data_IF_080989209357
#
_entry.id   IF_080989209357
#
_cell.length_a   1.000
_cell.length_b   1.000
_cell.length_c   1.000
_cell.angle_alpha   90.00
_cell.angle_beta   90.00
_cell.angle_gamma   90.00
#
_symmetry.space_group_name_H-M   'P 1'
#
loop_
_entity.id
_entity.type
_entity.pdbx_description
1 polymer ?
#
# COMPACT_ATOMS: atom_id res chain seq x y z
N UNK A 1 -20.09 -32.45 15.45
CA UNK A 1 -19.60 -32.58 13.76
C UNK A 1 -20.97 -32.02 13.12
N UNK A 2 -21.72 -30.46 13.33
CA UNK A 2 -22.42 -30.37 12.67
C UNK A 2 -22.88 -28.58 12.81
N UNK A 3 -21.92 -28.14 13.84
CA UNK A 3 -22.00 -26.53 14.21
C UNK A 3 -20.83 -25.42 14.05
N UNK A 4 -19.74 -26.19 13.67
CA UNK A 4 -18.60 -25.25 13.11
C UNK A 4 -18.42 -25.09 11.91
N UNK A 5 -18.92 -25.74 11.25
CA UNK A 5 -18.23 -26.25 9.61
C UNK A 5 -19.10 -25.00 8.95
N UNK A 6 -20.30 -24.47 9.38
CA UNK A 6 -21.10 -23.14 8.70
C UNK A 6 -20.25 -21.34 9.34
N UNK A 7 -18.89 -21.97 9.63
CA UNK A 7 -18.65 -20.54 10.18
C UNK A 7 -17.48 -20.22 9.04
N UNK A 8 -16.99 -21.07 8.34
CA UNK A 8 -16.06 -21.63 7.66
C UNK A 8 -16.89 -21.74 5.89
N UNK A 9 -17.89 -21.25 5.80
CA UNK A 9 -18.67 -21.51 4.19
C UNK A 9 -18.58 -19.90 4.05
N UNK A 10 -18.59 -19.06 4.72
CA UNK A 10 -19.27 -17.65 4.45
C UNK A 10 -18.70 -16.59 4.21
N UNK A 11 -17.22 -16.95 3.68
CA UNK A 11 -16.62 -15.54 3.49
C UNK A 11 -15.57 -16.06 2.54
N UNK A 12 -15.97 -17.01 1.07
CA UNK A 12 -15.36 -16.74 -0.19
C UNK A 12 -15.52 -15.41 -0.46
N UNK A 13 -14.05 -14.62 -0.72
CA UNK A 13 -14.31 -13.22 -1.15
C UNK A 13 -13.03 -12.55 -1.53
N UNK A 14 -12.30 -13.54 -2.82
CA UNK A 14 -11.42 -13.71 -3.51
C UNK A 14 -10.41 -12.60 -3.24
N UNK A 15 -9.27 -12.95 -3.12
CA UNK A 15 -7.85 -12.35 -3.27
C UNK A 15 -6.66 -12.56 -4.59
N UNK A 16 -7.90 -11.53 -5.67
CA UNK A 16 -6.89 -11.39 -6.62
C UNK A 16 -5.81 -10.58 -6.46
N UNK A 17 -3.92 -10.88 -7.05
CA UNK A 17 -3.66 -9.90 -7.12
C UNK A 17 -3.90 -9.04 -7.76
N UNK A 18 -4.42 -7.67 -7.38
CA UNK A 18 -4.61 -6.75 -8.93
C UNK A 18 -3.18 -6.28 -8.82
N UNK A 19 -3.22 -6.61 -10.61
CA UNK A 19 -2.05 -5.99 -11.27
C UNK A 19 -2.98 -5.19 -12.06
N UNK A 20 -2.49 -3.65 -12.14
CA UNK A 20 -3.10 -2.82 -13.16
C UNK A 20 -2.21 -2.96 -14.70
N UNK A 21 -3.22 -2.60 -15.50
CA UNK A 21 -3.07 -3.53 -17.35
C UNK A 21 -1.84 -2.39 -17.71
N UNK A 22 -0.82 -2.87 -18.44
CA UNK A 22 0.66 -2.22 -18.84
C UNK A 22 0.60 -2.91 -20.64
N UNK A 23 -0.52 -3.27 -21.03
CA UNK A 23 -0.41 -3.64 -22.03
C UNK A 23 -0.67 -2.67 -23.43
N UNK A 24 -1.04 -2.51 -24.75
CA UNK A 24 -1.33 -1.95 -25.79
C UNK A 24 -2.71 -1.37 -26.51
N UNK A 25 -3.65 -3.38 -25.62
CA UNK A 25 -4.87 -3.15 -26.24
C UNK A 25 -5.55 -1.95 -25.41
N UNK A 26 -6.79 -1.71 -26.15
CA UNK A 26 -7.95 -0.58 -25.21
C UNK A 26 -8.35 -1.40 -23.89
N UNK A 27 -7.87 0.02 -22.83
CA UNK A 27 -8.31 -0.60 -21.58
C UNK A 27 -9.18 0.80 -20.87
N UNK A 28 -9.83 -0.02 -19.56
CA UNK A 28 -10.26 1.49 -18.96
C UNK A 28 -9.13 2.04 -18.00
N UNK A 29 -9.11 3.29 -17.79
CA UNK A 29 -8.53 3.98 -17.17
C UNK A 29 -9.30 4.58 -15.45
N UNK A 30 -8.96 3.74 -14.84
CA UNK A 30 -9.64 4.47 -13.30
C UNK A 30 -9.16 5.12 -12.21
N UNK A 31 -9.84 6.27 -12.21
CA UNK A 31 -9.74 7.32 -11.35
C UNK A 31 -10.53 7.54 -10.26
N UNK A 32 -9.86 7.37 -8.86
CA UNK A 32 -10.28 7.49 -7.83
C UNK A 32 -9.62 8.53 -7.03
N UNK A 33 -10.01 8.40 -5.40
CA UNK A 33 -9.21 9.31 -4.46
C UNK A 33 -8.79 8.34 -3.66
N UNK A 34 -7.49 8.44 -2.98
CA UNK A 34 -6.49 7.82 -2.16
C UNK A 34 -7.57 7.12 -1.15
N UNK A 35 -8.36 8.05 -0.41
CA UNK A 35 -9.25 7.44 0.39
C UNK A 35 -10.16 6.67 0.25
N UNK A 36 -10.57 6.57 -0.90
CA UNK A 36 -11.83 5.72 -1.41
C UNK A 36 -10.86 4.04 -2.03
N UNK A 37 -9.83 4.26 -1.81
CA UNK A 37 -9.02 3.05 -1.91
C UNK A 37 -9.52 1.18 -1.76
N UNK A 38 -10.37 1.56 -0.62
CA UNK A 38 -11.08 0.52 0.22
C UNK A 38 -12.44 0.04 -0.51
N UNK A 39 -12.87 0.93 -1.68
CA UNK A 39 -14.09 0.90 -1.69
C UNK A 39 -13.92 0.65 -3.48
N UNK A 40 -12.88 1.36 -3.82
CA UNK A 40 -12.53 1.44 -4.96
C UNK A 40 -12.03 -0.20 -5.66
N UNK A 41 -10.54 0.00 -4.78
CA UNK A 41 -10.52 -1.89 -5.32
C UNK A 41 -11.02 -2.75 -5.49
N UNK A 42 -11.78 -3.15 -4.70
CA UNK A 42 -13.24 -4.40 -4.84
C UNK A 42 -13.97 -4.88 -6.36
N UNK A 43 -13.92 -3.03 -6.26
CA UNK A 43 -14.54 -3.26 -8.04
C UNK A 43 -13.29 -3.20 -9.09
N UNK A 44 -12.66 -2.50 -8.97
CA UNK A 44 -11.60 -3.16 -9.78
C UNK A 44 -10.96 -4.12 -9.87
N UNK A 45 -10.71 -5.18 -8.84
CA UNK A 45 -10.88 -6.64 -8.51
C UNK A 45 -11.65 -7.36 -9.09
N UNK A 46 -12.83 -7.34 -9.24
CA UNK A 46 -13.96 -7.75 -9.50
C UNK A 46 -13.67 -7.77 -11.60
N UNK A 47 -13.17 -6.87 -12.04
CA UNK A 47 -12.80 -6.25 -13.58
C UNK A 47 -11.86 -6.95 -14.02
N UNK A 48 -10.96 -6.91 -13.07
CA UNK A 48 -9.46 -7.93 -13.28
C UNK A 48 -9.84 -9.62 -13.42
N UNK A 49 -10.21 -9.84 -12.25
CA UNK A 49 -10.67 -10.92 -12.41
C UNK A 49 -11.92 -11.47 -13.37
N UNK A 50 -13.29 -10.83 -13.78
CA UNK A 50 -13.54 -10.70 -15.31
C UNK A 50 -12.46 -10.41 -16.52
N UNK A 51 -11.36 -10.43 -16.53
CA UNK A 51 -10.52 -10.37 -17.04
C UNK A 51 -10.54 -9.03 -18.04
N UNK A 52 -11.41 -7.90 -17.77
CA UNK A 52 -10.94 -6.55 -18.50
C UNK A 52 -9.59 -6.02 -18.11
N UNK A 53 -9.24 -5.18 -18.80
CA UNK A 53 -7.37 -4.47 -18.49
C UNK A 53 -8.02 -3.07 -18.13
N UNK A 54 -7.59 -3.12 -17.08
CA UNK A 54 -7.86 -1.97 -15.86
C UNK A 54 -6.27 -1.55 -15.78
N UNK A 55 -6.54 -0.12 -15.68
CA UNK A 55 -5.19 0.94 -15.15
C UNK A 55 -5.63 1.70 -13.92
N UNK A 56 -5.25 1.40 -13.23
CA UNK A 56 -5.07 2.61 -12.13
C UNK A 56 -3.65 3.27 -11.39
N UNK A 57 -3.93 4.07 -10.55
CA UNK A 57 -2.65 4.73 -9.76
C UNK A 57 -1.54 3.53 -9.08
N UNK A 58 -2.09 2.48 -8.58
CA UNK A 58 -1.43 1.43 -7.85
C UNK A 58 -0.38 0.79 -9.12
N UNK A 59 -0.16 1.56 -10.18
CA UNK A 59 1.06 0.58 -11.07
C UNK A 59 1.87 1.45 -11.58
N UNK A 60 1.92 2.27 -11.27
CA UNK A 60 3.24 3.47 -11.40
C UNK A 60 4.59 3.36 -11.16
N UNK A 61 5.34 3.16 -11.85
CA UNK A 61 7.11 3.03 -11.07
C UNK A 61 7.44 4.31 -10.95
N UNK A 62 7.88 4.44 -9.44
CA UNK A 62 8.22 5.27 -8.84
C UNK A 62 9.25 6.75 -9.58
N UNK A 63 9.65 5.88 -10.75
CA UNK A 63 11.18 6.88 -11.60
C UNK A 63 10.42 7.38 -13.12
N UNK A 64 9.09 7.31 -13.42
CA UNK A 64 8.62 8.41 -14.58
C UNK A 64 7.88 9.62 -13.79
N UNK A 65 8.03 10.69 -15.07
CA UNK A 65 7.03 11.84 -14.05
C UNK A 65 6.01 11.50 -14.28
N UNK A 66 5.48 11.22 -13.13
CA UNK A 66 4.12 10.87 -12.75
C UNK A 66 3.16 11.71 -13.62
N UNK A 67 3.11 12.74 -13.83
CA UNK A 67 2.07 13.50 -14.50
C UNK A 67 1.74 13.30 -15.95
N UNK A 68 3.32 12.89 -16.35
CA UNK A 68 3.48 12.87 -18.21
C UNK A 68 2.61 11.20 -18.13
N UNK A 69 3.16 9.84 -17.16
CA UNK A 69 2.61 8.80 -17.04
C UNK A 69 0.88 8.37 -17.07
N UNK A 70 0.55 9.37 -15.84
CA UNK A 70 -0.52 9.39 -15.77
C UNK A 70 -1.75 10.15 -17.21
N UNK A 71 -1.19 11.47 -17.18
CA UNK A 71 -1.28 11.95 -18.90
C UNK A 71 -1.46 10.55 -19.83
N UNK A 72 -0.27 10.11 -20.39
CA UNK A 72 -0.21 9.24 -21.63
C UNK A 72 -1.12 8.52 -21.24
N UNK A 73 -1.75 7.75 -19.77
CA UNK A 73 -2.37 6.64 -19.80
C UNK A 73 -3.80 7.20 -19.91
N UNK A 74 -4.78 8.28 -19.60
CA UNK A 74 -5.40 9.20 -19.79
C UNK A 74 -5.66 9.13 -21.32
N UNK A 75 -4.66 9.62 -21.76
CA UNK A 75 -4.43 10.37 -23.27
C UNK A 75 -4.53 8.21 -24.26
N UNK A 76 -4.54 6.99 -23.65
CA UNK A 76 -4.47 6.53 -24.47
C UNK A 76 -5.57 5.25 -23.96
N UNK A 77 -6.02 5.44 -22.63
CA UNK A 77 -7.36 4.59 -22.06
C UNK A 77 -8.27 4.91 -23.36
N UNK A 78 -9.36 3.65 -23.17
CA UNK A 78 -10.36 3.71 -24.30
C UNK A 78 -11.97 4.56 -23.27
N UNK A 79 -11.89 3.73 -21.98
CA UNK A 79 -12.47 4.86 -21.33
C UNK A 79 -12.07 5.17 -20.09
N UNK A 80 -12.62 6.47 -19.80
CA UNK A 80 -12.13 7.03 -18.62
C UNK A 80 -13.44 6.90 -17.01
N UNK A 81 -12.79 5.97 -16.61
CA UNK A 81 -13.69 5.51 -15.61
C UNK A 81 -13.57 6.14 -13.84
N UNK A 82 -14.68 7.20 -13.52
CA UNK A 82 -14.29 7.78 -12.26
C UNK A 82 -15.01 7.54 -10.95
N UNK A 83 -14.61 7.33 -9.94
CA UNK A 83 -14.95 7.16 -8.91
C UNK A 83 -15.65 8.17 -7.99
N UNK A 84 -16.67 8.74 -7.69
CA UNK A 84 -17.36 9.85 -7.43
C UNK A 84 -17.30 9.80 -6.14
N UNK A 85 -17.14 10.88 -4.91
CA UNK A 85 -17.03 10.85 -3.64
C UNK A 85 -16.64 12.57 -3.23
N UNK A 86 -17.38 12.95 -2.11
CA UNK A 86 -16.65 14.13 -1.94
C UNK A 86 -15.66 14.13 -1.57
N UNK A 87 -14.52 13.06 -1.45
CA UNK A 87 -13.39 13.26 -1.10
C UNK A 87 -12.64 13.28 -2.68
N UNK A 88 -12.99 12.73 -3.42
CA UNK A 88 -12.79 12.75 -5.32
C UNK A 88 -12.95 13.98 -5.42
N UNK A 89 -14.16 14.87 -5.45
CA UNK A 89 -14.17 15.66 -6.28
C UNK A 89 -13.73 16.92 -5.33
N UNK A 90 -13.27 16.96 -3.97
CA UNK A 90 -12.14 17.65 -3.59
C UNK A 90 -10.66 17.33 -3.68
N UNK A 91 -10.45 16.32 -4.03
CA UNK A 91 -9.15 16.30 -4.64
C UNK A 91 -8.46 16.75 -5.68
N UNK A 92 -7.55 17.96 -5.70
CA UNK A 92 -6.88 18.47 -7.04
C UNK A 92 -6.64 18.10 -7.94
N UNK A 93 -6.30 16.33 -7.72
CA UNK A 93 -5.84 15.38 -8.65
C UNK A 93 -6.30 15.08 -9.60
N UNK A 94 -7.75 14.50 -9.02
CA UNK A 94 -8.92 13.51 -9.58
C UNK A 94 -9.42 14.57 -10.29
N UNK A 95 -9.55 15.89 -9.63
CA UNK A 95 -10.17 16.85 -10.27
C UNK A 95 -9.55 17.22 -11.67
N UNK A 96 -8.20 17.70 -11.78
CA UNK A 96 -7.22 17.82 -13.07
C UNK A 96 -7.22 16.70 -14.13
N UNK A 97 -7.51 15.13 -13.70
CA UNK A 97 -7.82 14.06 -14.63
C UNK A 97 -8.84 14.09 -15.17
N UNK A 98 -9.90 14.27 -14.35
CA UNK A 98 -11.43 14.70 -14.87
C UNK A 98 -11.55 15.79 -16.29
N UNK A 99 -10.37 16.63 -16.21
CA UNK A 99 -10.60 18.17 -16.64
C UNK A 99 -9.89 17.41 -18.28
N UNK A 100 -8.78 16.74 -17.85
CA UNK A 100 -7.92 16.71 -18.87
C UNK A 100 -8.45 15.32 -19.74
N UNK A 101 -9.32 14.44 -18.89
CA UNK A 101 -9.95 13.71 -19.85
C UNK A 101 -11.46 13.98 -20.65
N UNK A 102 -11.78 15.07 -20.04
CA UNK A 102 -12.89 15.72 -20.79
C UNK A 102 -12.35 16.42 -21.99
N UNK A 103 -11.21 17.23 -21.61
CA UNK A 103 -10.54 17.88 -22.95
C UNK A 103 -9.79 16.89 -23.83
N UNK A 104 -10.17 16.22 -23.73
CA UNK A 104 -9.88 14.89 -24.92
C UNK A 104 -10.72 14.17 -25.75
N UNK A 105 -11.94 14.71 -25.04
CA UNK A 105 -13.33 14.08 -25.31
C UNK A 105 -13.32 12.64 -25.00
N UNK A 106 -12.56 12.11 -23.92
CA UNK A 106 -12.93 10.71 -23.96
C UNK A 106 -14.15 9.93 -23.37
N UNK A 107 -14.67 8.63 -23.58
CA UNK A 107 -15.56 8.09 -22.92
C UNK A 107 -15.70 8.06 -21.62
N UNK A 108 -16.46 8.85 -20.98
CA UNK A 108 -16.49 8.92 -19.86
C UNK A 108 -17.52 7.79 -18.99
N UNK A 109 -17.03 6.87 -18.09
CA UNK A 109 -17.68 5.89 -16.72
C UNK A 109 -17.66 7.20 -15.69
N UNK A 110 -19.09 7.50 -15.32
CA UNK A 110 -19.04 8.30 -13.55
C UNK A 110 -19.59 6.95 -12.78
N UNK A 111 -19.06 6.78 -12.12
CA UNK A 111 -19.45 6.11 -10.80
C UNK A 111 -19.61 7.08 -9.44
N UNK A 112 -20.74 6.85 -8.76
CA UNK A 112 -21.00 7.47 -7.52
C UNK A 112 -21.05 6.18 -6.44
N UNK A 113 -19.99 7.07 -5.28
CA UNK A 113 -19.78 5.78 -4.30
C UNK A 113 -20.63 5.99 -3.28
N UNK A 114 -21.13 7.77 -3.70
CA UNK A 114 -21.64 8.09 -2.84
C UNK A 114 -22.66 9.88 -2.85
N UNK A 115 -23.94 10.18 -2.79
CA UNK A 115 -24.35 10.83 -2.90
C UNK A 115 -23.55 12.61 -2.75
N UNK A 116 -23.19 12.79 -4.27
CA UNK A 116 -22.24 14.18 -4.12
C UNK A 116 -23.24 14.95 -4.81
N UNK A 117 -24.08 16.13 -3.93
CA UNK A 117 -24.81 17.01 -4.76
C UNK A 117 -23.82 18.30 -6.40
N UNK A 118 -24.36 18.28 -7.48
CA UNK A 118 -23.69 18.87 -8.60
C UNK A 118 -22.77 20.25 -8.05
N UNK A 119 -23.56 21.30 -7.17
CA UNK A 119 -22.87 22.32 -6.67
C UNK A 119 -21.48 22.04 -5.63
N UNK A 120 -21.09 20.58 -5.89
CA UNK A 120 -19.32 20.55 -5.06
C UNK A 120 -19.08 20.17 -6.32
N UNK A 121 -19.70 19.85 -7.45
CA UNK A 121 -18.08 20.03 -8.47
C UNK A 121 -17.88 21.41 -9.17
N UNK A 122 -17.30 20.81 -9.60
CA UNK A 122 -16.46 22.63 -10.36
C UNK A 122 -17.44 22.66 -11.53
N UNK A 123 -18.03 23.77 -12.28
CA UNK A 123 -18.73 23.74 -12.83
C UNK A 123 -18.90 23.41 -14.22
N UNK A 124 -17.35 23.03 -14.88
CA UNK A 124 -17.30 22.32 -16.39
C UNK A 124 -17.12 20.89 -16.00
N UNK A 125 -16.96 20.28 -14.59
CA UNK A 125 -17.04 18.93 -14.07
C UNK A 125 -18.73 18.60 -14.23
N UNK A 126 -19.70 19.31 -13.78
CA UNK A 126 -20.97 19.27 -13.59
C UNK A 126 -21.75 19.42 -14.79
N UNK A 127 -21.04 20.52 -16.16
CA UNK A 127 -21.84 19.99 -17.10
C UNK A 127 -21.59 19.10 -17.86
N UNK A 128 -20.44 18.70 -17.94
CA UNK A 128 -20.22 17.32 -18.37
C UNK A 128 -20.32 15.87 -18.17
N UNK A 129 -20.18 16.27 -16.99
CA UNK A 129 -21.22 15.10 -15.80
C UNK A 129 -22.66 14.81 -16.13
N UNK A 130 -23.37 15.90 -16.02
CA UNK A 130 -24.99 15.88 -16.15
C UNK A 130 -25.61 15.25 -17.44
N UNK A 131 -24.38 15.36 -18.66
CA UNK A 131 -24.75 14.71 -20.37
C UNK A 131 -24.34 13.47 -20.32
N UNK A 132 -23.84 13.01 -18.72
CA UNK A 132 -23.23 11.01 -19.24
C UNK A 132 -24.09 10.47 -18.37
N UNK A 133 -24.17 8.86 -18.50
CA UNK A 133 -24.57 8.03 -17.94
C UNK A 133 -24.29 7.88 -16.46
N UNK A 134 -24.90 7.98 -14.96
CA UNK A 134 -24.17 8.19 -14.08
C UNK A 134 -24.69 6.81 -13.43
N UNK A 135 -23.63 6.07 -13.45
CA UNK A 135 -23.95 4.97 -12.35
C UNK A 135 -24.25 4.94 -10.51
N UNK A 136 -25.17 4.99 -9.82
CA UNK A 136 -24.82 5.13 -8.46
C UNK A 136 -25.24 3.94 -7.48
N UNK A 137 -24.30 3.49 -6.51
CA UNK A 137 -24.22 2.45 -5.89
C UNK A 137 -24.74 2.31 -4.44
N UNK A 138 -25.73 3.46 -4.52
CA UNK A 138 -26.60 3.58 -3.05
C UNK A 138 -28.64 3.68 -3.70
N UNK A 139 -28.56 3.34 -5.25
CA UNK A 139 -30.00 3.06 -5.17
C UNK A 139 -30.18 1.57 -5.71
N UNK A 140 -29.96 0.69 -4.93
CA UNK A 140 -29.93 -0.46 -4.57
C UNK A 140 -30.52 -1.76 -5.69
N UNK A 141 -29.71 -2.12 -6.06
CA UNK A 141 -29.58 -3.21 -7.06
C UNK A 141 -28.27 -3.91 -7.26
N UNK A 142 -27.41 -4.88 -6.21
CA UNK A 142 -26.38 -5.29 -6.73
C UNK A 142 -25.99 -5.54 -8.44
N UNK A 143 -26.95 -6.24 -8.64
CA UNK A 143 -26.37 -7.36 -9.88
C UNK A 143 -26.88 -5.75 -10.89
N UNK A 144 -27.80 -4.90 -11.19
CA UNK A 144 -27.77 -3.94 -11.72
C UNK A 144 -26.31 -3.26 -11.90
N UNK A 145 -25.88 -3.10 -10.78
CA UNK A 145 -24.38 -1.73 -10.42
C UNK A 145 -23.29 -2.51 -11.02
N UNK A 146 -23.07 -4.05 -11.19
CA UNK A 146 -22.12 -4.48 -12.00
C UNK A 146 -22.67 -4.65 -13.34
N UNK A 147 -23.98 -4.85 -13.99
CA UNK A 147 -23.83 -4.73 -15.09
C UNK A 147 -23.70 -3.29 -15.88
N UNK A 148 -23.98 -2.23 -14.82
CA UNK A 148 -24.05 -0.85 -15.44
C UNK A 148 -22.48 -0.54 -15.53
N UNK A 149 -21.47 -0.96 -14.71
CA UNK A 149 -20.29 -1.10 -15.03
C UNK A 149 -19.47 -1.58 -15.59
N UNK A 150 -20.31 -2.51 -16.39
CA UNK A 150 -19.18 -3.66 -17.61
C UNK A 150 -19.92 -3.10 -18.94
N UNK A 151 -20.89 -2.55 -19.00
CA UNK A 151 -21.50 -2.10 -20.30
C UNK A 151 -20.70 -1.34 -21.01
N UNK A 152 -20.31 -0.39 -20.65
CA UNK A 152 -19.26 1.05 -21.87
C UNK A 152 -18.20 0.09 -21.87
N UNK A 153 -17.83 -0.82 -21.37
CA UNK A 153 -16.51 -1.58 -21.45
C UNK A 153 -16.54 -3.02 -22.65
N UNK A 154 -18.12 -3.39 -22.47
CA UNK A 154 -18.80 -4.54 -23.49
C UNK A 154 -18.75 -3.71 -24.78
N UNK A 155 -19.01 -2.64 -25.03
CA UNK A 155 -19.57 -1.90 -25.83
C UNK A 155 -18.19 -1.55 -27.12
N UNK A 156 -17.07 -2.09 -26.58
CA UNK A 156 -15.88 -1.65 -26.92
C UNK A 156 -15.49 -2.63 -28.17
N UNK A 157 -14.98 -2.67 -29.28
CA UNK A 157 -15.36 -3.71 -30.77
C UNK A 157 -13.76 -4.74 -30.19
N UNK A 158 -13.10 -4.36 -29.79
CA UNK A 158 -11.48 -5.14 -29.01
C UNK A 158 -11.21 -5.62 -27.67
N UNK A 159 -12.63 -5.88 -27.20
CA UNK A 159 -12.73 -6.34 -25.44
C UNK A 159 -13.16 -7.66 -25.62
N UNK A 160 -12.04 -8.32 -25.12
CA UNK A 160 -12.46 -10.10 -24.73
C UNK A 160 -13.53 -10.16 -23.80
N UNK A 161 -14.51 -10.63 -24.76
CA UNK A 161 -15.74 -10.92 -23.30
C UNK A 161 -15.67 -12.11 -22.89
N UNK A 162 -15.46 -12.46 -21.19
CA UNK A 162 -15.65 -13.30 -20.60
C UNK A 162 -15.93 -14.39 -21.01
N UNK A 163 -15.28 -15.54 -21.20
CA UNK A 163 -16.03 -16.91 -21.78
C UNK A 163 -17.38 -17.31 -20.67
N UNK A 164 -18.49 -17.74 -21.12
CA UNK A 164 -19.56 -17.99 -20.22
C UNK A 164 -19.42 -18.87 -19.07
N UNK A 165 -18.19 -19.50 -19.16
CA UNK A 165 -18.15 -20.38 -17.80
C UNK A 165 -17.42 -19.31 -16.48
N UNK A 166 -17.68 -18.38 -16.57
CA UNK A 166 -17.20 -17.61 -15.22
C UNK A 166 -18.66 -17.03 -15.05
N UNK A 167 -20.11 -17.36 -15.28
CA UNK A 167 -21.31 -16.61 -15.20
C UNK A 167 -21.75 -17.45 -13.91
N UNK A 168 -21.31 -18.95 -13.29
CA UNK A 168 -22.29 -19.34 -12.15
C UNK A 168 -21.64 -19.40 -11.10
N UNK A 169 -21.93 -17.85 -10.33
CA UNK A 169 -21.84 -17.82 -8.89
C UNK A 169 -23.18 -17.96 -7.91
N UNK A 170 -22.96 -19.63 -7.38
CA UNK A 170 -24.30 -19.96 -6.34
C UNK A 170 -23.90 -19.06 -5.05
N UNK A 171 -24.95 -18.25 -4.49
CA UNK A 171 -25.07 -17.40 -3.50
C UNK A 171 -25.91 -18.54 -2.62
N UNK A 172 -25.21 -18.67 -1.31
CA UNK A 172 -26.20 -19.61 -0.79
C UNK A 172 -26.52 -18.72 0.54
N UNK A 173 -27.51 -18.83 1.36
CA UNK A 173 -28.23 -17.76 2.35
C UNK A 173 -27.85 -17.81 3.82
N UNK A 174 -28.16 -16.96 4.22
CA UNK A 174 -27.59 -17.13 5.73
C UNK A 174 -28.23 -18.00 6.31
N UNK A 175 -27.67 -18.33 7.37
CA UNK A 175 -28.04 -19.11 8.54
C UNK A 175 -27.66 -19.40 10.18
N UNK A 176 -27.45 -18.65 10.74
CA UNK A 176 -27.01 -18.39 12.19
C UNK A 176 -26.74 -19.20 13.27
N UNK A 177 -26.12 -19.26 14.05
CA UNK A 177 -26.23 -20.45 15.19
C UNK A 177 -25.59 -20.10 16.87
N UNK A 178 -26.55 -19.86 17.52
CA UNK A 178 -25.99 -19.73 19.34
C UNK A 178 -25.54 -20.99 19.67
N UNK A 179 -25.15 -20.98 20.93
CA UNK A 179 -24.04 -21.49 21.24
C UNK A 179 -24.02 -22.56 22.50
N UNK A 180 -22.88 -23.70 22.27
CA UNK A 180 -22.70 -24.67 23.64
C UNK A 180 -21.64 -25.40 23.50
N UNK A 181 -20.52 -25.17 24.86
CA UNK A 181 -19.84 -26.41 25.43
C UNK A 181 -19.01 -27.09 24.66
N UNK A 182 -17.87 -27.08 25.35
CA UNK A 182 -17.01 -28.12 24.96
C UNK A 182 -16.71 -29.12 25.97
N UNK A 183 -16.06 -30.50 25.20
CA UNK A 183 -14.65 -30.60 26.54
C UNK A 183 -13.65 -30.85 25.55
N UNK A 184 -11.99 -30.78 26.51
CA UNK A 184 -11.25 -30.64 25.44
C UNK A 184 -10.32 -31.72 24.62
N UNK A 185 -9.41 -31.93 24.10
CA UNK A 185 -8.31 -32.56 23.77
C UNK A 185 -7.01 -31.95 23.78
N UNK A 186 -6.21 -32.64 24.10
CA UNK A 186 -4.86 -32.75 24.13
C UNK A 186 -4.11 -32.49 22.82
N UNK A 187 -3.27 -32.39 22.31
CA UNK A 187 -2.49 -31.95 21.34
C UNK A 187 -0.99 -32.05 21.31
N UNK A 188 0.22 -32.82 21.22
CA UNK A 188 0.88 -32.33 21.74
C UNK A 188 1.75 -32.01 20.63
N UNK A 189 3.25 -32.23 20.48
CA UNK A 189 4.29 -31.54 19.16
C UNK A 189 4.22 -32.37 17.82
N UNK A 190 4.11 -31.55 16.99
CA UNK A 190 5.04 -31.99 15.65
C UNK A 190 4.33 -31.77 14.90
N UNK A 191 4.34 -30.77 13.76
CA UNK A 191 5.31 -30.90 12.52
C UNK A 191 4.86 -29.12 12.25
N UNK A 192 6.19 -29.15 11.73
CA UNK A 192 7.05 -27.88 11.40
C UNK A 192 6.03 -28.09 9.97
N UNK A 193 5.33 -27.35 9.27
CA UNK A 193 5.61 -27.52 7.28
C UNK A 193 4.91 -26.09 6.79
N UNK A 194 5.39 -24.97 7.02
CA UNK A 194 4.52 -23.86 6.28
C UNK A 194 5.87 -23.25 5.33
N UNK A 195 5.57 -23.65 3.99
CA UNK A 195 6.18 -23.26 2.59
C UNK A 195 5.72 -21.91 2.37
N UNK A 196 6.85 -21.23 1.71
CA UNK A 196 6.15 -20.00 1.46
C UNK A 196 5.20 -19.69 0.74
N UNK A 197 4.09 -18.35 1.01
CA UNK A 197 3.27 -18.27 0.16
C UNK A 197 3.40 -16.91 -0.44
N UNK A 198 4.31 -16.31 -1.22
CA UNK A 198 4.47 -14.84 -1.82
C UNK A 198 3.55 -14.79 -3.06
N UNK A 199 3.05 -13.20 -3.50
CA UNK A 199 2.20 -13.12 -4.01
C UNK A 199 2.05 -14.04 -5.81
N UNK A 200 0.93 -15.06 -5.93
CA UNK A 200 1.16 -15.26 -7.31
C UNK A 200 1.15 -14.40 -8.11
N UNK A 201 1.56 -13.36 -8.50
CA UNK A 201 1.34 -12.59 -9.83
C UNK A 201 2.17 -12.24 -10.49
N UNK A 202 3.75 -12.73 -9.48
CA UNK A 202 4.68 -12.15 -10.44
C UNK A 202 6.02 -13.66 -10.55
N UNK A 203 5.07 -14.75 -10.08
CA UNK A 203 5.54 -16.19 -9.98
C UNK A 203 5.53 -16.64 -11.56
N UNK A 204 5.91 -16.17 -12.64
CA UNK A 204 6.13 -16.62 -13.31
C UNK A 204 7.64 -16.67 -13.79
N UNK A 205 8.38 -16.72 -13.08
CA UNK A 205 9.76 -16.67 -12.94
C UNK A 205 10.72 -16.71 -11.74
N UNK A 206 9.41 -16.47 -10.62
CA UNK A 206 10.89 -16.84 -9.11
C UNK A 206 11.81 -16.40 -8.59
N UNK A 207 11.77 -14.71 -9.44
CA UNK A 207 12.84 -14.00 -8.82
C UNK A 207 12.46 -12.88 -8.39
N UNK A 208 12.97 -12.53 -6.98
CA UNK A 208 12.64 -11.27 -6.28
C UNK A 208 13.57 -10.05 -7.15
N UNK A 209 12.87 -9.16 -7.06
CA UNK A 209 13.48 -8.01 -8.18
C UNK A 209 12.74 -6.77 -7.33
N UNK A 210 14.19 -5.45 -7.44
CA UNK A 210 13.77 -4.48 -6.79
C UNK A 210 12.56 -3.63 -7.63
N UNK A 211 12.25 -2.88 -6.33
CA UNK A 211 10.91 -2.49 -6.54
C UNK A 211 9.75 -3.06 -5.71
N UNK A 212 9.70 -4.69 -5.81
CA UNK A 212 8.68 -5.44 -5.27
C UNK A 212 8.49 -5.35 -3.61
N UNK A 213 7.08 -5.47 -3.30
CA UNK A 213 7.18 -5.38 -1.83
C UNK A 213 6.86 -6.99 -1.44
N UNK A 214 7.33 -7.44 -0.19
CA UNK A 214 7.48 -8.66 0.61
C UNK A 214 6.54 -8.57 1.92
N UNK A 215 6.07 -9.00 2.29
CA UNK A 215 5.96 -9.39 3.52
C UNK A 215 6.60 -10.15 4.81
N UNK A 216 6.68 -9.18 5.89
CA UNK A 216 8.00 -10.56 6.82
C UNK A 216 8.09 -9.64 8.07
N UNK A 217 6.82 -10.46 8.65
CA UNK A 217 6.90 -9.96 10.14
C UNK A 217 5.58 -9.41 10.47
N UNK A 218 5.29 -8.86 11.75
CA UNK A 218 4.01 -8.49 11.96
C UNK A 218 4.06 -7.63 12.86
N UNK A 219 3.27 -6.35 12.97
CA UNK A 219 3.78 -5.11 14.12
C UNK A 219 2.42 -4.04 14.21
N UNK A 220 1.96 -3.65 15.37
CA UNK A 220 1.14 -3.08 15.22
C UNK A 220 0.93 -1.81 14.40
N UNK A 221 -0.09 -1.71 13.26
CA UNK A 221 0.24 -0.12 12.31
C UNK A 221 -1.37 0.43 12.52
N UNK A 222 -2.40 -0.33 12.61
CA UNK A 222 -3.75 0.28 12.42
C UNK A 222 -4.83 0.55 14.05
N UNK A 223 -3.68 0.39 14.94
CA UNK A 223 -4.22 -0.34 15.92
C UNK A 223 -3.61 -0.92 17.03
N UNK A 224 -3.64 -1.77 17.69
CA UNK A 224 -3.00 -2.41 18.49
C UNK A 224 -2.75 -4.20 18.18
N UNK A 225 -3.37 -4.30 17.30
CA UNK A 225 -3.26 -5.58 16.47
C UNK A 225 -2.23 -5.50 15.86
N UNK A 226 -1.53 -6.25 15.90
CA UNK A 226 -0.22 -6.94 14.54
C UNK A 226 -0.45 -7.37 13.40
N UNK A 227 0.04 -6.43 12.62
CA UNK A 227 -0.60 -6.75 11.08
C UNK A 227 0.60 -6.73 10.41
N UNK A 228 0.67 -7.42 9.11
CA UNK A 228 1.59 -8.00 8.34
C UNK A 228 2.21 -6.63 7.87
N UNK A 229 3.81 -6.56 7.98
CA UNK A 229 4.41 -5.51 7.53
C UNK A 229 4.96 -5.53 5.81
N UNK A 230 4.73 -4.70 5.34
CA UNK A 230 5.12 -4.65 4.29
C UNK A 230 6.35 -4.08 3.82
N UNK A 231 6.87 -4.45 3.13
CA UNK A 231 8.70 -3.79 2.82
C UNK A 231 9.18 -3.96 1.51
N UNK A 232 9.19 -2.82 1.02
CA UNK A 232 10.03 -2.57 -0.36
C UNK A 232 11.37 -2.73 -0.46
N UNK A 233 11.24 -3.87 -1.32
CA UNK A 233 12.83 -3.98 -2.23
C UNK A 233 13.68 -2.54 -2.67
N UNK A 234 14.38 -2.36 -2.12
CA UNK A 234 15.54 -1.20 -2.63
C UNK A 234 16.51 -1.53 -3.62
N UNK A 235 17.48 -2.67 -3.11
CA UNK A 235 18.24 -3.30 -4.07
C UNK A 235 18.69 -4.76 -3.75
N UNK A 236 18.98 -5.33 -4.55
CA UNK A 236 19.43 -6.36 -4.61
C UNK A 236 21.02 -6.59 -4.81
N UNK A 237 21.85 -7.66 -3.79
CA UNK A 237 23.33 -7.01 -3.78
C UNK A 237 23.74 -8.53 -3.51
N UNK A 238 24.48 -9.64 -4.14
CA UNK A 238 24.85 -10.72 -3.81
C UNK A 238 23.76 -11.44 -3.51
N UNK A 239 22.78 -12.33 -3.75
CA UNK A 239 21.55 -12.71 -3.57
C UNK A 239 21.19 -12.13 -2.01
N UNK A 240 21.46 -10.66 -1.88
CA UNK A 240 20.70 -10.41 -0.64
C UNK A 240 20.05 -8.79 -0.92
N UNK A 241 18.58 -8.64 -0.53
CA UNK A 241 17.76 -7.72 -0.47
C UNK A 241 17.73 -6.99 0.64
N UNK A 242 18.29 -5.67 0.45
CA UNK A 242 17.34 -4.77 1.27
C UNK A 242 16.46 -4.23 0.82
N UNK A 243 15.53 -4.17 2.04
CA UNK A 243 14.32 -4.05 1.94
C UNK A 243 14.11 -2.71 2.98
N UNK A 244 13.12 -1.94 2.79
CA UNK A 244 12.86 -0.77 3.45
C UNK A 244 11.06 -0.85 4.04
N UNK A 245 10.67 -0.70 5.28
CA UNK A 245 9.17 -0.49 5.43
C UNK A 245 8.42 0.72 4.53
N UNK A 246 7.30 -0.33 4.46
CA UNK A 246 6.69 0.96 3.26
C UNK A 246 5.72 2.07 4.42
N UNK A 247 5.62 1.64 5.46
CA UNK A 247 5.14 2.72 6.44
C UNK A 247 6.63 3.26 7.41
N UNK A 248 6.46 4.11 8.13
CA UNK A 248 6.94 4.17 9.42
C UNK A 248 6.00 4.16 10.83
N UNK A 249 7.06 2.85 11.32
CA UNK A 249 5.71 1.69 12.07
C UNK A 249 5.91 2.18 13.44
N UNK A 250 7.01 3.11 14.19
CA UNK A 250 6.66 3.78 15.21
C UNK A 250 7.62 5.40 15.41
N UNK A 251 6.80 5.87 16.64
CA UNK A 251 7.32 7.36 16.67
C UNK A 251 8.19 7.29 17.61
N UNK A 252 8.36 5.87 18.72
CA UNK A 252 9.08 5.92 19.97
C UNK A 252 9.72 6.95 20.93
N UNK A 253 9.12 7.05 21.61
CA UNK A 253 9.08 8.07 22.58
C UNK A 253 9.83 7.99 23.65
N UNK A 254 11.39 8.78 22.88
CA UNK A 254 12.28 9.31 23.58
C UNK A 254 12.40 9.90 24.76
N UNK A 255 11.78 9.45 26.10
CA UNK A 255 12.24 10.42 27.03
C UNK A 255 12.93 10.91 27.62
N UNK A 256 14.27 10.34 27.10
CA UNK A 256 15.83 10.96 27.43
C UNK A 256 16.94 10.95 26.18
N UNK A 257 16.43 12.18 25.14
CA UNK A 257 17.03 12.52 23.79
C UNK A 257 17.45 11.67 23.12
N UNK A 258 17.09 12.12 22.20
CA UNK A 258 17.15 11.21 20.76
C UNK A 258 18.52 11.78 20.36
N UNK A 259 19.60 11.48 20.97
CA UNK A 259 21.09 11.11 20.71
C UNK A 259 20.96 9.99 19.39
N UNK A 260 21.10 10.07 18.12
CA UNK A 260 21.39 9.49 17.15
C UNK A 260 22.80 10.18 16.74
N UNK A 261 23.19 10.97 16.79
CA UNK A 261 24.52 11.42 16.65
C UNK A 261 25.57 10.08 17.12
N UNK A 262 25.08 9.52 17.64
CA UNK A 262 26.41 7.82 18.30
C UNK A 262 24.90 6.84 18.55
N UNK A 263 25.05 6.22 17.14
CA UNK A 263 23.94 5.53 16.65
C UNK A 263 24.17 3.97 17.76
N UNK A 264 25.27 3.85 17.46
CA UNK A 264 25.70 2.71 18.66
C UNK A 264 25.40 2.45 19.53
N UNK A 265 25.22 3.25 20.45
CA UNK A 265 25.08 3.73 22.24
C UNK A 265 23.09 3.92 21.69
N UNK A 266 22.60 4.47 20.82
CA UNK A 266 21.36 4.96 20.92
C UNK A 266 19.65 3.98 20.88
N UNK A 267 19.57 4.62 21.75
CA UNK A 267 18.12 4.08 21.93
C UNK A 267 17.22 3.39 20.81
N UNK A 268 17.01 4.28 19.79
CA UNK A 268 16.34 3.59 18.55
C UNK A 268 17.34 1.93 17.87
N UNK A 269 18.59 2.20 18.10
CA UNK A 269 19.10 0.58 17.73
C UNK A 269 18.84 -0.57 18.78
N UNK A 270 18.75 -0.47 19.95
CA UNK A 270 18.50 -1.19 20.93
C UNK A 270 17.03 -1.86 20.93
N UNK A 271 16.46 -0.63 20.66
CA UNK A 271 14.65 -1.10 19.84
C UNK A 271 14.64 -1.83 18.89
N UNK A 272 15.44 -1.73 17.79
CA UNK A 272 15.39 -1.89 16.47
C UNK A 272 16.03 -3.87 16.74
N UNK A 273 16.98 -3.76 17.49
CA UNK A 273 17.49 -5.28 17.41
C UNK A 273 16.98 -6.11 18.57
N UNK A 274 16.11 -5.30 19.52
CA UNK A 274 16.00 -6.04 20.62
C UNK A 274 14.08 -6.28 20.11
N UNK A 275 13.49 -5.20 21.30
CA UNK A 275 12.48 -5.18 21.67
C UNK A 275 11.47 -5.25 20.27
N UNK A 276 11.55 -4.86 19.25
CA UNK A 276 10.96 -4.50 17.91
C UNK A 276 11.59 -5.94 17.22
N UNK A 277 12.69 -6.50 17.49
CA UNK A 277 13.02 -7.45 16.41
C UNK A 277 12.22 -8.43 17.03
N UNK A 278 12.02 -8.78 18.41
CA UNK A 278 11.41 -10.16 19.22
C UNK A 278 9.91 -9.95 19.34
N UNK A 279 9.37 -8.98 18.71
CA UNK A 279 8.06 -8.71 18.42
C UNK A 279 7.12 -8.66 17.17
N UNK A 280 8.18 -8.18 16.28
CA UNK A 280 8.13 -8.20 14.78
C UNK A 280 7.83 -9.13 14.42
N UNK A 281 9.22 -9.89 14.59
CA UNK A 281 9.75 -10.91 13.46
C UNK A 281 9.24 -12.59 14.43
N UNK A 282 9.30 -14.03 14.14
CA UNK A 282 8.98 -14.91 14.69
C UNK A 282 10.51 -15.54 14.55
N UNK A 283 11.11 -16.64 15.75
CA UNK A 283 12.13 -17.54 15.38
C UNK A 283 12.86 -17.70 13.90
N UNK A 284 11.76 -18.05 13.16
CA UNK A 284 12.21 -18.55 11.98
C UNK A 284 12.45 -17.26 10.96
N UNK A 285 11.47 -16.08 10.99
CA UNK A 285 11.74 -15.17 10.22
C UNK A 285 12.95 -14.59 10.44
N UNK A 286 13.13 -14.45 11.60
CA UNK A 286 14.42 -13.89 12.54
C UNK A 286 15.84 -14.31 11.70
N UNK A 287 15.86 -15.74 11.50
CA UNK A 287 16.93 -16.50 10.67
C UNK A 287 16.92 -16.54 9.27
N UNK A 288 15.59 -15.38 8.68
CA UNK A 288 15.87 -14.98 7.34
C UNK A 288 16.73 -13.71 7.23
N UNK A 289 16.98 -13.05 8.26
CA UNK A 289 17.17 -11.61 8.45
C UNK A 289 18.93 -11.54 8.69
N UNK A 290 19.78 -11.22 7.62
CA UNK A 290 21.32 -10.71 7.87
C UNK A 290 21.75 -10.15 8.80
N UNK A 291 22.10 -10.55 9.79
CA UNK A 291 23.11 -9.85 10.60
C UNK A 291 24.28 -8.79 9.71
N UNK A 292 24.49 -8.12 9.59
CA UNK A 292 25.33 -7.20 8.77
C UNK A 292 26.20 -6.51 9.86
N UNK A 293 27.81 -6.07 9.33
CA UNK A 293 27.99 -5.47 10.14
C UNK A 293 27.79 -3.46 9.28
N UNK A 294 27.84 -2.85 9.67
CA UNK A 294 27.16 -1.56 9.38
C UNK A 294 28.49 -0.44 9.60
N UNK A 295 29.11 0.11 8.68
CA UNK A 295 29.92 1.17 9.02
C UNK A 295 28.97 2.68 9.25
N UNK A 296 28.95 3.20 10.71
CA UNK A 296 28.14 4.25 10.78
C UNK A 296 28.83 5.60 10.77
N UNK A 297 28.33 6.10 9.85
CA UNK A 297 28.69 7.79 9.94
C UNK A 297 29.17 8.66 11.50
N UNK A 298 30.61 8.89 11.45
CA UNK A 298 30.75 9.58 12.71
C UNK A 298 30.66 8.62 13.75
N UNK A 299 30.42 7.35 13.97
CA UNK A 299 30.74 6.68 15.08
C UNK A 299 30.86 4.91 14.82
N UNK A 300 30.60 4.41 16.12
CA UNK A 300 31.57 2.87 15.84
C UNK A 300 30.83 2.12 14.54
N UNK A 301 31.48 0.93 13.53
CA UNK A 301 30.30 -0.22 13.00
C UNK A 301 29.90 -1.12 14.06
N UNK A 302 28.71 -1.19 13.77
CA UNK A 302 27.75 -1.82 14.34
C UNK A 302 27.21 -3.52 13.46
N UNK A 303 26.89 -4.22 14.25
CA UNK A 303 26.25 -5.69 13.99
C UNK A 303 24.72 -5.05 13.98
N UNK A 304 24.10 -5.23 12.93
CA UNK A 304 22.80 -4.93 13.06
C UNK A 304 21.88 -5.80 11.98
N UNK A 305 20.74 -6.60 12.62
CA UNK A 305 19.70 -7.17 11.45
C UNK A 305 18.98 -5.99 11.15
N UNK A 306 17.88 -5.02 11.67
CA UNK A 306 17.10 -3.69 11.59
C UNK A 306 17.94 -2.57 12.27
N UNK A 307 17.78 -1.57 11.32
CA UNK A 307 18.64 -0.70 10.83
C UNK A 307 17.68 0.49 10.39
N UNK A 308 18.09 1.96 10.83
CA UNK A 308 17.48 2.94 9.72
C UNK A 308 18.82 3.22 8.68
N UNK A 309 18.44 3.65 7.40
CA UNK A 309 19.17 4.24 6.93
C UNK A 309 20.03 4.78 7.13
N UNK A 310 21.20 5.47 5.89
CA UNK A 310 21.90 6.42 6.08
C UNK A 310 21.69 7.34 5.14
N UNK A 311 22.16 8.47 5.08
CA UNK A 311 21.69 9.82 4.39
C UNK A 311 22.28 9.54 2.48
N UNK A 312 23.39 8.67 2.77
CA UNK A 312 24.14 8.84 1.48
C UNK A 312 23.06 7.12 0.98
N UNK A 313 23.10 6.29 1.67
CA UNK A 313 22.49 5.08 1.26
C UNK A 313 20.54 5.45 0.75
N UNK A 314 19.96 6.40 1.26
CA UNK A 314 18.55 6.76 0.95
C UNK A 314 19.34 7.77 -0.26
N UNK A 315 19.75 8.52 -0.46
CA UNK A 315 20.53 9.42 -1.67
C UNK A 315 20.66 7.93 -2.82
N UNK A 316 21.58 7.11 -2.52
CA UNK A 316 21.96 5.82 -3.22
C UNK A 316 20.82 5.58 -4.10
N UNK A 317 20.14 4.79 -3.34
CA UNK A 317 19.03 3.69 -3.38
C UNK A 317 17.64 4.06 -3.34
N UNK A 318 16.96 5.62 -3.31
CA UNK A 318 15.76 5.99 -3.35
C UNK A 318 15.11 7.15 -3.84
N UNK A 319 16.53 7.34 -5.18
CA UNK A 319 16.19 8.25 -6.13
C UNK A 319 15.83 9.86 -5.51
N UNK A 320 14.78 10.27 -5.88
CA UNK A 320 14.40 11.95 -5.36
C UNK A 320 13.71 12.24 -4.74
N UNK A 321 13.39 13.25 -3.92
CA UNK A 321 12.70 13.59 -2.70
C UNK A 321 11.33 12.87 -2.65
N UNK A 322 10.39 12.64 -3.78
CA UNK A 322 9.13 12.34 -4.06
C UNK A 322 8.80 10.58 -3.46
N UNK A 323 10.03 9.81 -3.71
CA UNK A 323 10.03 8.45 -3.58
C UNK A 323 10.39 8.21 -1.90
N UNK A 324 11.14 9.23 -1.26
CA UNK A 324 11.50 9.29 0.26
C UNK A 324 10.39 9.55 0.95
N UNK A 325 9.31 10.23 0.68
CA UNK A 325 7.82 10.50 1.13
C UNK A 325 7.74 8.96 2.02
N UNK A 326 6.61 9.06 3.26
CA UNK A 326 6.55 7.73 3.85
C UNK A 326 5.36 8.52 4.71
N UNK A 327 5.01 7.87 4.97
CA UNK A 327 3.28 7.77 6.11
C UNK A 327 3.79 7.25 7.10
N UNK A 328 3.06 7.48 8.38
CA UNK A 328 3.14 6.99 9.73
C UNK A 328 2.10 6.06 9.59
N UNK A 329 2.42 5.49 10.79
CA UNK A 329 1.01 3.97 10.68
C UNK A 329 0.40 4.48 11.72
N UNK A 330 -0.75 4.41 12.09
CA UNK A 330 -1.87 5.26 13.02
C UNK A 330 -1.55 4.71 14.40
N UNK A 331 -0.93 3.33 14.70
CA UNK A 331 -0.24 3.01 15.81
C UNK A 331 1.09 4.17 16.38
N UNK A 332 1.57 4.31 14.89
CA UNK A 332 3.02 5.38 16.11
C UNK A 332 2.48 7.01 16.09
N UNK A 333 1.22 6.99 15.58
CA UNK A 333 0.08 8.65 15.78
C UNK A 333 -0.11 8.42 17.15
N UNK A 334 -0.44 7.07 17.63
CA UNK A 334 -1.01 7.24 19.09
C UNK A 334 -2.31 7.20 18.75
N UNK A 335 -2.96 6.43 18.07
CA UNK A 335 -4.55 6.42 17.37
C UNK A 335 -5.23 7.68 16.51
N UNK A 336 -4.15 8.44 16.47
CA UNK A 336 -4.55 9.94 15.75
C UNK A 336 -4.81 9.24 13.98
N UNK A 337 -5.40 10.07 13.36
CA UNK A 337 -5.58 10.27 11.94
C UNK A 337 -4.60 10.78 11.60
N UNK A 338 -3.50 10.42 10.35
CA UNK A 338 -2.49 11.35 9.65
C UNK A 338 -2.80 10.61 8.74
N UNK A 339 -2.88 11.73 7.09
CA UNK A 339 -2.60 11.28 5.58
C UNK A 339 -1.78 12.14 4.89
N UNK A 340 -0.81 12.74 6.10
CA UNK A 340 0.28 13.49 5.42
C UNK A 340 1.39 12.78 5.62
N UNK A 341 2.26 12.99 4.86
CA UNK A 341 4.00 12.06 4.65
C UNK A 341 4.05 13.02 6.16
N UNK A 342 4.79 12.28 6.56
CA UNK A 342 5.96 12.19 7.71
C UNK A 342 7.77 12.44 7.98
N UNK A 343 7.95 12.87 9.05
CA UNK A 343 9.40 12.82 9.11
C UNK A 343 10.12 11.38 9.49
N UNK A 344 11.15 10.93 9.01
CA UNK A 344 11.09 9.67 9.55
C UNK A 344 13.18 9.88 9.59
N UNK A 345 13.66 9.37 10.76
CA UNK A 345 15.14 9.31 11.44
C UNK A 345 16.21 8.43 10.22
N UNK A 346 17.34 9.02 10.25
CA UNK A 346 18.12 8.45 9.44
C UNK A 346 19.39 7.61 10.44
N UNK A 347 20.25 6.54 10.38
CA UNK A 347 21.30 6.65 11.34
C UNK A 347 22.68 7.62 10.88
N UNK A 348 22.56 8.62 10.42
CA UNK A 348 23.63 9.81 10.33
C UNK A 348 23.85 11.03 11.18
N UNK A 349 24.53 11.13 11.68
CA UNK A 349 24.99 12.35 12.82
C UNK A 349 24.53 13.45 12.15
N UNK A 350 23.51 14.32 12.15
CA UNK A 350 23.42 15.94 12.13
C UNK A 350 24.65 16.49 12.35
N UNK A 351 24.31 18.16 11.41
CA UNK A 351 25.43 19.19 11.61
C UNK A 351 25.78 19.61 12.30
N UNK A 352 24.15 19.87 13.35
CA UNK A 352 24.74 20.07 15.55
C UNK A 352 24.40 19.10 16.48
N UNK A 353 25.38 19.49 16.96
CA UNK A 353 25.48 18.57 18.25
C UNK A 353 24.82 17.70 18.78
N UNK A 354 24.20 16.44 19.06
CA UNK A 354 23.31 15.72 19.28
C UNK A 354 22.00 15.84 18.24
N UNK A 355 22.35 15.80 17.21
CA UNK A 355 21.28 16.04 16.08
C UNK A 355 21.70 14.74 15.30
N UNK A 356 20.46 14.46 14.61
CA UNK A 356 20.66 13.42 13.66
C UNK A 356 19.82 13.44 12.17
N UNK A 357 20.60 13.25 11.37
CA UNK A 357 19.88 13.51 9.93
C UNK A 357 18.53 12.77 9.91
N UNK A 358 17.06 13.35 9.27
CA UNK A 358 15.96 12.63 8.91
C UNK A 358 15.60 13.03 7.27
N UNK A 359 14.03 12.36 6.81
CA UNK A 359 13.89 12.97 5.95
C UNK A 359 12.53 13.02 6.31
N UNK A 360 12.32 14.96 5.72
CA UNK A 360 11.34 15.48 6.21
C UNK A 360 10.19 15.04 5.32
N UNK A 361 8.64 15.56 5.60
CA UNK A 361 7.63 15.39 5.08
C UNK A 361 7.75 15.27 3.54
N UNK A 362 8.56 16.27 3.26
CA UNK A 362 8.44 16.58 1.42
C UNK A 362 9.22 15.32 0.52
N UNK A 363 10.47 14.85 1.85
CA UNK A 363 10.94 13.69 1.22
C UNK A 363 13.07 14.44 0.95
N UNK A 364 12.62 15.63 1.01
CA UNK A 364 13.96 16.10 1.38
C UNK A 364 14.94 15.64 2.39
N UNK A 365 16.30 15.56 2.44
CA UNK A 365 17.11 15.16 3.43
C UNK A 365 17.36 16.11 3.89
N UNK A 366 17.18 16.07 5.36
CA UNK A 366 17.52 17.43 6.59
C UNK A 366 18.60 17.43 7.06
N UNK A 367 20.25 17.56 6.41
CA UNK A 367 21.93 17.56 7.03
C UNK A 367 21.74 18.29 7.93
N UNK A 368 21.27 19.18 8.51
CA UNK A 368 21.50 19.68 10.08
C UNK A 368 20.82 19.30 11.01
N UNK A 369 20.17 18.28 10.64
CA UNK A 369 19.40 17.37 11.80
C UNK A 369 18.30 17.95 12.85
N UNK A 370 17.75 17.64 13.56
CA UNK A 370 16.70 17.54 14.42
C UNK A 370 17.18 17.68 15.88
N UNK A 371 17.14 18.66 16.42
CA UNK A 371 17.55 18.62 18.27
C UNK A 371 16.40 18.63 18.79
N UNK A 372 15.18 18.56 18.30
CA UNK A 372 14.19 18.48 18.87
C UNK A 372 13.58 19.77 19.61
N UNK A 373 12.82 20.53 19.93
CA UNK A 373 11.11 20.03 19.70
C UNK A 373 10.26 20.76 18.43
N UNK A 374 9.55 20.37 17.86
CA UNK A 374 8.76 20.76 16.89
C UNK A 374 7.41 19.51 15.96
N UNK A 375 8.47 19.04 15.50
CA UNK A 375 8.12 17.75 14.47
C UNK A 375 8.33 16.50 14.89
N UNK A 376 7.20 15.32 14.96
CA UNK A 376 7.45 13.89 15.53
C UNK A 376 8.09 13.56 13.88
N UNK A 377 9.41 12.80 14.86
CA UNK A 377 9.79 12.21 13.41
C UNK A 377 10.15 10.49 14.11
N UNK A 378 9.50 9.30 13.01
CA UNK A 378 9.12 8.46 13.01
C UNK A 378 10.43 7.56 13.11
N UNK A 379 10.42 6.16 12.97
CA UNK A 379 11.19 5.04 12.77
C UNK A 379 10.69 4.42 11.33
N UNK A 380 11.62 4.24 10.43
CA UNK A 380 11.58 3.59 9.11
C UNK A 380 12.33 2.52 9.10
N UNK A 381 11.97 0.84 9.92
CA UNK A 381 13.40 0.43 9.20
C UNK A 381 13.44 0.05 7.97
N UNK A 382 14.84 -0.80 8.32
CA UNK A 382 15.65 -1.19 7.11
C UNK A 382 16.09 -2.34 7.41
N UNK A 383 16.43 -3.92 6.78
CA UNK A 383 16.73 -5.14 7.26
C UNK A 383 17.52 -5.86 5.42
N UNK A 384 18.35 -6.49 6.06
CA UNK A 384 18.64 -7.51 4.30
C UNK A 384 17.70 -8.81 4.95
N UNK A 385 17.02 -9.24 3.95
CA UNK A 385 16.59 -10.61 4.02
C UNK A 385 17.26 -11.18 2.42
N UNK A 386 17.20 -12.50 2.92
CA UNK A 386 18.10 -13.50 1.28
C UNK A 386 16.40 -13.78 0.90
N UNK A 387 16.71 -13.45 -0.41
CA UNK A 387 15.67 -13.44 -1.16
C UNK A 387 14.87 -15.30 -1.26
#
# INVERSE_FOLDING_TARGET
MRRQERYAQEKGGISVGLKAYDGDKPYVFASYCHDDKKRVLPIIGSLLEEGYRVWYDGAIPPTAEWRKVINHHIQDCAVFMVFVTRASMESAEVVKECNYAINLHKKLHIIYLEDVPDSRLDKGIAADFSICERVNCSRGDREQFAVRIRQPIEELRDFPKPSAASREVHYAEDARPEPENRPGIKIESEKAKWVWETNAANSSRGVLGVGDTIELGRYPQFGSEPVPICWRVISIEKGLALVVSELALDSVSLSEGTDLSDWANSPIRKWLNGGFLAVAFTAAEQNLLQKVRLNNPGGEATEDRVFCLTADGVKKTMGLAPVRKCSATRYALGGRRHSKPCCWWLRTPGKTAGSAVYVTKFGKIAFKGAAAPGERVFVRPALYVRP
#
